data_IF_743900605808
#
_entry.id   IF_743900605808
#
_cell.length_a   1.000
_cell.length_b   1.000
_cell.length_c   1.000
_cell.angle_alpha   90.00
_cell.angle_beta   90.00
_cell.angle_gamma   90.00
#
_symmetry.space_group_name_H-M   'P 1'
#
loop_
_entity.id
_entity.type
_entity.pdbx_description
1 polymer ?
#
# COMPACT_ATOMS: atom_id res chain seq x y z
N UNK A 1 3.10 2.49 17.13
CA UNK A 1 4.41 1.99 17.16
C UNK A 1 4.76 0.93 18.41
N UNK A 2 4.74 -0.12 18.74
CA UNK A 2 4.42 -0.77 19.96
C UNK A 2 5.88 -0.90 20.50
N UNK A 3 6.99 -0.32 20.00
CA UNK A 3 8.61 -0.47 20.24
C UNK A 3 9.47 0.76 19.84
N UNK A 4 10.28 1.18 20.13
CA UNK A 4 10.61 2.42 19.60
C UNK A 4 12.39 2.32 18.60
N UNK A 5 11.83 0.92 18.50
CA UNK A 5 12.95 0.17 17.43
C UNK A 5 12.25 0.31 16.08
N UNK A 6 10.76 0.23 15.90
CA UNK A 6 9.90 0.06 14.71
C UNK A 6 9.97 1.38 13.60
N UNK A 7 10.47 1.46 12.67
CA UNK A 7 10.63 2.41 11.51
C UNK A 7 9.20 2.41 10.83
N UNK A 8 8.78 3.51 10.46
CA UNK A 8 7.23 3.18 9.02
C UNK A 8 7.63 4.43 8.38
N UNK A 9 7.44 3.58 7.32
CA UNK A 9 7.72 4.40 5.52
C UNK A 9 6.16 3.89 4.95
N UNK A 10 5.47 5.27 4.62
CA UNK A 10 4.61 4.57 3.86
C UNK A 10 4.58 5.57 2.15
N UNK A 11 4.24 5.09 1.33
CA UNK A 11 4.27 5.09 -0.19
C UNK A 11 2.64 5.13 -0.52
N UNK A 12 2.57 6.02 -1.50
CA UNK A 12 1.13 6.15 -2.14
C UNK A 12 1.29 5.71 -3.24
N UNK A 13 0.35 4.72 -4.03
CA UNK A 13 0.54 4.69 -5.42
C UNK A 13 -0.91 4.72 -6.39
N UNK A 14 -1.07 5.43 -7.35
CA UNK A 14 -2.01 5.71 -8.23
C UNK A 14 -1.39 5.37 -9.63
N UNK A 15 -2.10 5.63 -10.07
CA UNK A 15 -2.38 5.47 -11.58
C UNK A 15 -1.64 6.27 -12.44
N UNK A 16 -1.25 7.27 -11.93
CA UNK A 16 -0.49 8.17 -12.20
C UNK A 16 1.04 8.70 -11.64
N UNK A 17 0.92 8.41 -10.45
CA UNK A 17 2.54 8.76 -9.91
C UNK A 17 2.34 8.31 -8.56
N UNK A 18 3.31 7.40 -8.19
CA UNK A 18 4.19 6.73 -7.03
C UNK A 18 5.02 7.79 -6.51
N UNK A 19 4.74 7.73 -5.02
CA UNK A 19 5.29 8.76 -4.19
C UNK A 19 5.70 8.57 -2.69
N UNK A 20 6.37 8.77 -2.09
CA UNK A 20 6.67 8.61 -0.60
C UNK A 20 5.96 10.17 0.01
N UNK A 21 5.07 9.13 0.89
CA UNK A 21 3.91 9.98 1.55
C UNK A 21 4.72 10.07 2.99
N UNK A 22 5.41 9.53 3.36
CA UNK A 22 6.22 9.02 4.88
C UNK A 22 7.11 8.58 4.51
N UNK A 23 8.57 9.27 5.42
CA UNK A 23 10.01 8.13 5.09
C UNK A 23 10.06 8.84 6.45
N UNK A 24 10.77 7.87 7.16
CA UNK A 24 11.35 7.83 8.59
C UNK A 24 13.21 8.59 8.37
N UNK A 25 13.37 9.35 8.63
CA UNK A 25 14.41 10.39 8.43
C UNK A 25 15.54 10.33 9.69
N UNK A 26 15.05 9.80 10.45
CA UNK A 26 16.07 9.64 11.68
C UNK A 26 17.17 9.01 12.09
N UNK A 27 17.96 8.41 10.85
CA UNK A 27 18.87 7.94 10.24
C UNK A 27 19.51 8.53 9.23
N UNK A 28 19.07 9.36 8.23
CA UNK A 28 20.66 10.26 7.86
C UNK A 28 20.83 11.07 8.42
N UNK A 29 22.70 10.56 8.44
CA UNK A 29 23.84 11.20 9.18
C UNK A 29 23.44 12.70 8.60
N UNK A 30 23.50 13.59 9.62
CA UNK A 30 24.17 15.27 9.72
C UNK A 30 23.71 16.05 8.71
N UNK A 31 23.69 16.16 7.69
CA UNK A 31 23.83 16.68 6.12
C UNK A 31 22.81 17.63 5.91
N UNK A 32 21.32 17.23 6.49
CA UNK A 32 19.50 18.12 5.62
C UNK A 32 19.30 18.54 7.40
N UNK A 33 19.80 18.38 8.24
CA UNK A 33 19.23 19.15 9.60
C UNK A 33 19.63 20.90 9.16
N UNK A 34 20.32 21.61 8.05
CA UNK A 34 20.65 22.64 8.37
C UNK A 34 19.48 23.10 7.38
N UNK A 35 18.37 22.43 6.52
CA UNK A 35 17.71 23.26 5.77
C UNK A 35 16.08 23.22 6.30
N UNK A 36 15.87 22.28 7.02
CA UNK A 36 14.44 21.94 7.74
C UNK A 36 14.43 23.26 8.85
N UNK A 37 15.15 24.22 8.89
CA UNK A 37 14.88 24.94 10.03
C UNK A 37 13.96 26.20 10.22
N UNK A 38 13.15 25.88 8.55
CA UNK A 38 11.85 27.00 8.50
C UNK A 38 10.35 26.49 8.55
N UNK A 39 10.25 25.56 8.94
CA UNK A 39 8.60 24.01 8.94
C UNK A 39 8.95 23.58 10.51
N UNK A 40 9.57 24.11 11.74
CA UNK A 40 9.19 23.21 12.76
C UNK A 40 7.54 23.62 12.67
N UNK A 41 7.08 22.29 13.07
CA UNK A 41 5.58 22.35 13.56
C UNK A 41 5.99 22.23 15.21
N UNK A 42 5.39 22.77 15.44
CA UNK A 42 5.18 23.17 17.27
C UNK A 42 4.35 22.06 17.82
N UNK A 43 4.47 20.97 18.93
CA UNK A 43 3.80 19.88 18.70
C UNK A 43 3.31 20.18 20.27
N UNK A 44 2.36 20.29 20.80
CA UNK A 44 2.05 20.78 22.36
C UNK A 44 1.42 18.94 23.42
N UNK A 45 2.05 17.87 22.63
CA UNK A 45 1.81 16.92 22.98
C UNK A 45 2.50 15.97 23.84
N UNK A 46 2.91 16.19 24.89
CA UNK A 46 4.06 15.39 25.28
C UNK A 46 4.32 14.02 25.46
N UNK A 47 3.44 13.03 25.51
CA UNK A 47 3.37 12.12 25.54
C UNK A 47 3.71 11.13 23.92
N UNK A 48 3.57 12.08 22.57
CA UNK A 48 3.49 11.35 21.83
C UNK A 48 4.20 12.03 20.53
N UNK A 49 4.71 12.76 20.85
CA UNK A 49 5.57 13.96 19.61
C UNK A 49 5.97 13.15 18.28
N UNK A 50 6.52 12.20 18.58
CA UNK A 50 6.75 11.32 17.01
C UNK A 50 5.45 10.83 16.03
N UNK A 51 4.27 10.41 16.90
CA UNK A 51 3.17 10.13 16.49
C UNK A 51 2.57 11.59 15.58
N UNK A 52 2.48 12.36 16.67
CA UNK A 52 1.97 13.46 16.05
C UNK A 52 3.18 14.16 14.79
N UNK A 53 4.06 13.92 14.79
CA UNK A 53 4.65 14.60 13.34
C UNK A 53 4.36 13.30 12.31
N UNK A 54 4.86 12.15 12.57
CA UNK A 54 4.31 11.20 11.30
C UNK A 54 2.63 11.53 10.76
N UNK A 55 2.21 11.93 11.31
CA UNK A 55 0.44 12.11 11.31
C UNK A 55 0.55 13.11 10.21
N UNK A 56 0.81 14.28 11.22
CA UNK A 56 1.05 15.72 10.66
C UNK A 56 1.94 15.84 8.86
N UNK A 57 3.48 15.52 8.97
CA UNK A 57 3.53 14.92 7.68
C UNK A 57 2.92 14.48 6.71
N UNK A 58 2.61 12.98 6.91
CA UNK A 58 1.59 12.21 6.07
C UNK A 58 0.47 13.27 5.64
N UNK A 59 -0.43 13.94 6.37
CA UNK A 59 -1.76 14.51 5.90
C UNK A 59 -0.85 15.48 5.27
N UNK A 60 -0.33 15.97 5.56
CA UNK A 60 0.52 17.28 4.42
C UNK A 60 0.99 16.80 2.72
N UNK A 61 1.69 15.68 2.96
CA UNK A 61 2.35 15.34 1.76
C UNK A 61 1.27 14.42 1.26
N UNK A 62 -0.01 14.03 1.91
CA UNK A 62 -1.00 13.35 0.99
C UNK A 62 -2.13 14.05 0.46
N UNK A 63 -1.81 15.30 0.97
CA UNK A 63 -3.13 16.51 0.60
C UNK A 63 -2.32 16.95 -0.92
N UNK A 64 -1.21 17.23 -0.51
CA UNK A 64 -0.52 17.29 -1.76
C UNK A 64 -0.77 16.66 -3.21
N UNK A 65 -0.26 15.41 -2.64
CA UNK A 65 -0.11 14.54 -3.77
C UNK A 65 -1.39 13.86 -4.33
N UNK A 66 -2.25 14.34 -3.35
CA UNK A 66 -3.38 14.17 -4.60
C UNK A 66 -4.30 15.12 -5.05
N UNK A 67 -3.56 16.46 -5.18
CA UNK A 67 -3.79 17.36 -5.42
C UNK A 67 -2.88 17.56 -7.14
N UNK A 68 -1.59 17.08 -7.23
CA UNK A 68 -1.12 16.96 -7.94
C UNK A 68 -1.82 15.71 -8.67
N UNK A 69 -2.17 14.72 -8.11
CA UNK A 69 -2.41 13.32 -8.91
C UNK A 69 -3.70 13.82 -9.81
N UNK A 70 -4.76 14.44 -9.03
CA UNK A 70 -5.72 15.27 -10.10
C UNK A 70 -5.58 16.35 -10.81
N UNK A 71 -4.81 17.16 -11.01
CA UNK A 71 -4.11 17.96 -11.86
C UNK A 71 -3.79 17.10 -13.69
N UNK A 72 -2.59 16.30 -12.75
CA UNK A 72 -2.33 15.37 -14.02
C UNK A 72 -3.18 14.39 -14.32
N UNK A 73 -4.10 13.94 -14.16
CA UNK A 73 -5.84 13.64 -14.49
C UNK A 73 -6.64 14.27 -15.29
N UNK A 74 -6.31 15.55 -14.66
CA UNK A 74 -7.30 16.47 -15.77
C UNK A 74 -6.78 16.91 -17.28
N UNK A 75 -5.52 17.10 -16.89
CA UNK A 75 -4.76 17.69 -18.28
C UNK A 75 -4.37 16.33 -19.16
N UNK A 76 -4.22 14.96 -18.36
CA UNK A 76 -4.44 13.45 -19.33
C UNK A 76 -5.91 13.47 -20.06
N UNK A 77 -7.08 14.18 -19.42
CA UNK A 77 -8.02 13.67 -19.81
C UNK A 77 -8.22 14.71 -21.15
N UNK A 78 -7.91 16.30 -20.92
CA UNK A 78 -7.31 17.35 -21.72
C UNK A 78 -6.78 16.92 -22.90
N UNK A 79 -5.72 16.73 -22.77
CA UNK A 79 -4.83 16.21 -23.81
C UNK A 79 -5.51 14.65 -24.79
N UNK A 80 -6.24 14.08 -24.31
CA UNK A 80 -7.00 13.01 -25.25
C UNK A 80 -8.02 13.67 -25.77
N UNK A 81 -8.36 14.71 -25.58
CA UNK A 81 -9.56 15.20 -26.25
C UNK A 81 -9.20 15.83 -27.50
N UNK A 82 -7.71 16.21 -27.66
CA UNK A 82 -7.06 17.09 -28.92
C UNK A 82 -6.59 15.99 -29.64
N UNK A 83 -6.31 14.70 -29.57
CA UNK A 83 -5.69 13.63 -30.53
C UNK A 83 -6.72 12.73 -30.94
N UNK A 84 -7.38 12.87 -32.47
CA UNK A 84 -8.02 11.89 -33.09
C UNK A 84 -7.05 10.58 -33.31
N UNK A 85 -7.20 9.78 -32.55
CA UNK A 85 -6.40 8.65 -32.77
C UNK A 85 -7.20 6.84 -31.84
N UNK A 86 -7.48 6.39 -32.70
CA UNK A 86 -8.28 5.06 -32.03
C UNK A 86 -7.49 4.24 -31.92
N UNK A 87 -7.65 3.65 -30.66
CA UNK A 87 -6.66 2.14 -29.80
C UNK A 87 -5.45 2.33 -29.08
N UNK A 88 -5.41 3.31 -28.26
CA UNK A 88 -5.39 2.38 -27.02
C UNK A 88 -5.96 2.89 -26.03
N UNK A 89 -6.87 2.80 -25.66
CA UNK A 89 -7.55 3.04 -24.17
C UNK A 89 -6.56 2.88 -23.05
N UNK A 90 -5.58 3.72 -22.81
CA UNK A 90 -4.68 3.17 -21.94
C UNK A 90 -5.58 3.13 -20.61
N UNK A 91 -6.11 1.99 -19.79
CA UNK A 91 -6.42 2.22 -18.75
C UNK A 91 -5.78 2.46 -17.44
N UNK A 92 -6.04 3.56 -17.21
CA UNK A 92 -5.16 3.89 -15.85
C UNK A 92 -5.28 2.84 -14.76
N UNK A 93 -4.31 2.24 -15.32
CA UNK A 93 -3.59 0.83 -14.01
C UNK A 93 -2.93 1.18 -12.87
N UNK A 94 -3.06 0.71 -11.80
CA UNK A 94 -2.28 1.25 -10.36
C UNK A 94 -1.17 0.76 -10.52
N UNK A 95 -0.32 1.83 -10.53
CA UNK A 95 1.41 1.53 -10.60
C UNK A 95 1.80 0.99 -9.36
N UNK A 96 1.38 0.04 -9.08
CA UNK A 96 1.74 -1.03 -7.89
C UNK A 96 2.90 -2.05 -8.14
N UNK A 97 3.48 -2.44 -8.71
CA UNK A 97 4.24 -3.18 -9.34
C UNK A 97 5.98 -2.00 -9.09
N UNK A 98 5.61 -0.59 -9.32
CA UNK A 98 6.54 -0.20 -9.15
C UNK A 98 6.64 0.48 -7.35
N UNK A 99 5.54 1.13 -6.70
CA UNK A 99 5.54 1.14 -5.33
C UNK A 99 6.51 0.02 -4.71
N UNK A 100 5.95 -1.26 -4.95
CA UNK A 100 6.65 -2.32 -4.36
C UNK A 100 8.02 -2.55 -5.06
N UNK A 101 9.11 -2.23 -6.39
CA UNK A 101 9.79 -2.40 -6.08
C UNK A 101 10.52 -0.86 -5.16
N UNK A 102 10.13 0.05 -5.28
CA UNK A 102 10.65 0.99 -4.17
C UNK A 102 10.87 1.26 -2.82
N UNK A 103 9.77 0.42 -2.27
CA UNK A 103 9.71 -0.15 -0.93
C UNK A 103 10.70 -1.44 -1.07
N UNK A 104 10.80 -2.63 -1.83
CA UNK A 104 11.66 -3.28 -1.45
C UNK A 104 13.33 -3.06 -1.69
N UNK A 105 13.86 -1.56 -2.57
CA UNK A 105 14.99 -0.45 -2.49
C UNK A 105 15.40 0.04 -0.95
N UNK A 106 14.39 0.31 -0.76
CA UNK A 106 14.17 1.43 0.95
C UNK A 106 14.49 0.12 1.37
N UNK A 107 14.15 -1.14 1.44
CA UNK A 107 14.15 -2.32 2.58
C UNK A 107 15.63 -2.90 2.62
N UNK A 108 16.38 -2.71 1.33
CA UNK A 108 17.60 -3.35 1.04
C UNK A 108 18.52 -2.33 1.00
N UNK A 109 18.39 -0.73 1.39
CA UNK A 109 19.19 -0.15 1.89
C UNK A 109 19.27 0.23 3.59
N UNK A 110 18.59 -0.26 3.96
CA UNK A 110 18.35 -0.24 5.29
C UNK A 110 18.50 -2.03 6.22
N UNK A 111 18.67 -3.09 4.88
CA UNK A 111 19.31 -4.49 5.35
C UNK A 111 19.82 -4.80 7.14
N UNK A 112 21.29 -3.84 6.77
CA UNK A 112 22.39 -4.03 7.89
C UNK A 112 21.71 -3.77 9.51
N UNK A 113 20.63 -2.46 9.16
CA UNK A 113 20.29 -2.18 10.19
C UNK A 113 18.64 -2.77 10.53
N UNK A 114 17.97 -3.05 9.90
CA UNK A 114 16.76 -3.50 10.15
C UNK A 114 16.66 -5.37 9.90
N UNK A 115 16.45 -5.97 11.30
CA UNK A 115 16.56 -7.41 11.45
C UNK A 115 15.04 -8.03 10.55
N UNK A 116 14.03 -7.55 11.00
CA UNK A 116 12.71 -7.68 10.75
C UNK A 116 11.82 -7.15 9.62
N UNK A 117 12.12 -6.87 8.73
CA UNK A 117 11.13 -5.84 7.34
C UNK A 117 9.71 -6.48 7.07
N UNK A 118 9.03 -5.61 6.71
CA UNK A 118 7.40 -6.18 6.14
C UNK A 118 7.11 -5.55 5.72
N UNK A 119 6.00 -5.85 4.21
CA UNK A 119 5.29 -4.99 3.36
C UNK A 119 4.37 -4.82 3.76
N UNK A 120 3.22 -3.76 4.07
CA UNK A 120 1.59 -4.32 4.05
C UNK A 120 0.86 -3.13 3.08
N UNK A 121 0.64 -3.98 1.68
CA UNK A 121 -0.53 -3.89 0.73
C UNK A 121 -1.68 -2.74 1.19
N UNK A 122 -2.06 -2.15 1.27
CA UNK A 122 -3.54 -1.78 0.92
C UNK A 122 -3.92 -1.62 -1.05
N UNK A 123 -4.53 -2.40 -0.82
CA UNK A 123 -5.43 -2.19 -2.32
C UNK A 123 -6.89 -1.84 -2.49
N UNK A 124 -6.86 -0.73 -3.07
CA UNK A 124 -8.25 -0.13 -2.51
C UNK A 124 -8.99 0.68 -3.91
N UNK A 125 -10.38 -0.44 -3.94
CA UNK A 125 -11.08 -0.03 -5.42
C UNK A 125 -11.03 -1.15 -6.46
N UNK A 126 -11.90 -0.99 -7.12
CA UNK A 126 -11.78 -2.00 -7.99
C UNK A 126 -11.06 -1.81 -9.56
N UNK A 127 -10.10 -2.06 -8.97
CA UNK A 127 -9.14 -1.92 -10.31
C UNK A 127 -9.82 -2.99 -10.83
N UNK A 128 -9.67 -2.46 -11.97
CA UNK A 128 -10.16 -3.27 -13.68
C UNK A 128 -9.34 -4.18 -13.74
N UNK A 129 -9.75 -5.47 -14.14
CA UNK A 129 -9.19 -6.55 -14.33
C UNK A 129 -7.91 -6.59 -14.80
N UNK A 130 -7.60 -5.70 -15.89
CA UNK A 130 -6.41 -5.29 -16.82
C UNK A 130 -5.19 -4.82 -15.93
N UNK A 131 -5.32 -4.32 -14.78
CA UNK A 131 -4.53 -3.57 -14.17
C UNK A 131 -3.53 -4.86 -13.61
N UNK A 132 -3.75 -5.87 -12.92
CA UNK A 132 -2.76 -6.65 -12.35
C UNK A 132 -2.71 -7.47 -13.50
N UNK A 133 -3.74 -7.72 -14.26
CA UNK A 133 -3.06 -8.77 -15.58
C UNK A 133 -1.71 -8.43 -16.66
N UNK A 134 -1.71 -6.59 -16.62
CA UNK A 134 -0.76 -6.32 -17.31
C UNK A 134 0.79 -6.24 -16.76
N UNK A 135 0.04 -6.13 -15.39
CA UNK A 135 1.63 -5.87 -14.14
C UNK A 135 2.04 -7.69 -13.81
N UNK A 136 1.33 -8.89 -13.86
CA UNK A 136 1.77 -9.46 -13.49
C UNK A 136 3.11 -10.43 -13.70
N UNK A 137 3.51 -10.25 -14.49
CA UNK A 137 4.99 -10.71 -14.66
C UNK A 137 6.30 -9.57 -13.94
N UNK A 138 5.70 -8.11 -13.72
CA UNK A 138 6.02 -7.51 -12.78
C UNK A 138 6.02 -7.76 -11.53
N UNK A 139 4.85 -7.85 -11.20
CA UNK A 139 4.41 -8.21 -9.60
C UNK A 139 5.30 -9.59 -9.00
N UNK A 140 5.08 -10.70 -10.46
CA UNK A 140 5.88 -11.82 -9.56
C UNK A 140 7.00 -11.66 -9.30
N UNK A 141 8.29 -10.89 -10.16
CA UNK A 141 9.69 -10.53 -9.87
C UNK A 141 9.94 -9.68 -8.43
N UNK A 142 8.48 -9.15 -8.72
CA UNK A 142 8.60 -8.09 -6.86
C UNK A 142 8.57 -9.22 -5.83
N UNK A 143 7.13 -9.93 -5.78
CA UNK A 143 7.51 -11.01 -4.45
C UNK A 143 8.75 -11.94 -5.14
N UNK A 144 9.01 -12.63 -5.97
CA UNK A 144 10.33 -13.34 -5.62
C UNK A 144 11.10 -12.52 -5.43
N UNK A 145 11.62 -11.44 -5.57
CA UNK A 145 12.58 -10.11 -4.82
C UNK A 145 12.45 -10.30 -3.30
N UNK A 146 10.91 -10.52 -2.94
CA UNK A 146 10.82 -10.07 -1.61
C UNK A 146 11.07 -11.64 -0.93
N UNK A 147 10.60 -12.67 -1.14
CA UNK A 147 10.95 -13.49 -0.90
C UNK A 147 12.29 -14.23 -0.58
N UNK A 148 13.18 -13.42 -1.76
CA UNK A 148 14.41 -13.71 -1.41
C UNK A 148 15.25 -12.61 -0.48
N UNK A 149 14.51 -11.64 -0.31
CA UNK A 149 15.28 -10.87 0.88
C UNK A 149 14.46 -11.10 2.22
N UNK A 150 13.56 -12.47 1.93
CA UNK A 150 12.58 -12.49 3.76
C UNK A 150 12.49 -11.46 4.02
N UNK A 151 11.49 -10.67 3.16
CA UNK A 151 10.47 -9.91 3.32
C UNK A 151 9.55 -10.33 3.40
N UNK A 152 8.30 -10.43 4.31
CA UNK A 152 6.64 -10.26 4.41
C UNK A 152 5.76 -9.57 3.49
N UNK A 153 5.17 -9.79 2.77
CA UNK A 153 4.35 -9.13 2.51
C UNK A 153 2.70 -9.31 2.82
N UNK A 154 2.44 -8.44 3.26
CA UNK A 154 0.61 -8.38 3.33
C UNK A 154 0.29 -7.85 2.51
N UNK A 155 -1.39 -8.19 2.48
CA UNK A 155 -1.92 -7.48 1.57
C UNK A 155 -3.51 -7.95 2.01
N UNK A 156 -4.18 -6.52 1.84
CA UNK A 156 -5.51 -6.27 2.07
C UNK A 156 -6.17 -5.38 1.02
N UNK A 157 -7.30 -6.57 0.58
CA UNK A 157 -8.00 -6.24 -0.53
C UNK A 157 -9.53 -5.71 -0.06
N UNK A 158 -9.65 -3.78 0.06
CA UNK A 158 -11.01 -3.28 0.33
C UNK A 158 -12.06 -3.37 -1.16
N UNK A 159 -12.81 -3.94 -1.07
CA UNK A 159 -14.04 -3.75 -2.06
C UNK A 159 -14.83 -2.67 -1.36
N UNK A 160 -15.31 -1.68 -2.64
CA UNK A 160 -15.76 -0.39 -2.57
C UNK A 160 -16.84 -0.50 -2.72
N UNK A 161 -17.72 -1.72 -2.52
CA UNK A 161 -18.79 -2.08 -2.59
C UNK A 161 -20.21 -0.92 -2.48
N UNK A 162 -20.24 0.15 -2.85
CA UNK A 162 -21.51 0.69 -2.53
C UNK A 162 -22.67 0.47 -1.58
N UNK A 163 -23.04 0.19 -0.51
CA UNK A 163 -24.01 -0.47 0.14
C UNK A 163 -25.50 -0.37 -1.12
N UNK A 164 -25.53 -1.28 -1.85
CA UNK A 164 -27.13 -1.05 -2.19
C UNK A 164 -27.43 -3.02 -2.01
N UNK A 165 -28.46 -2.98 -0.40
CA UNK A 165 -29.04 -3.67 -0.37
C UNK A 165 -29.19 -5.51 -0.80
N UNK A 166 -29.25 -6.39 -0.37
CA UNK A 166 -29.64 -7.53 -0.25
C UNK A 166 -30.82 -7.77 -1.63
N UNK A 167 -29.49 -7.98 -2.47
CA UNK A 167 -30.14 -9.84 -2.81
C UNK A 167 -29.65 -9.82 -4.50
N UNK A 168 -28.36 -10.17 -4.38
CA UNK A 168 -27.45 -10.85 -5.38
C UNK A 168 -26.31 -11.52 -5.17
N UNK A 169 -26.53 -12.73 -4.24
CA UNK A 169 -25.26 -13.31 -3.92
C UNK A 169 -24.76 -13.89 -5.45
N UNK A 170 -23.72 -14.56 -5.76
CA UNK A 170 -23.09 -15.60 -7.06
C UNK A 170 -22.83 -14.58 -8.43
N UNK A 171 -22.16 -13.17 -8.12
CA UNK A 171 -21.48 -12.97 -9.25
C UNK A 171 -20.75 -11.67 -8.27
N UNK A 172 -19.78 -12.11 -7.68
CA UNK A 172 -18.13 -11.33 -7.08
C UNK A 172 -17.90 -11.54 -9.24
N UNK A 173 -17.62 -10.87 -9.84
CA UNK A 173 -17.42 -10.97 -11.11
C UNK A 173 -16.10 -11.92 -10.91
N UNK A 174 -15.87 -12.77 -12.43
CA UNK A 174 -14.41 -13.34 -12.15
C UNK A 174 -13.21 -12.11 -12.22
N UNK A 175 -12.96 -11.43 -12.02
CA UNK A 175 -12.34 -10.04 -12.81
C UNK A 175 -12.14 -9.41 -10.94
N UNK A 176 -12.50 -9.82 -10.35
CA UNK A 176 -12.13 -9.38 -8.79
C UNK A 176 -11.30 -10.46 -8.20
N UNK A 177 -11.81 -11.77 -8.85
CA UNK A 177 -11.63 -12.88 -7.91
C UNK A 177 -10.17 -13.19 -8.40
N UNK A 178 -9.34 -12.32 -10.05
CA UNK A 178 -7.82 -12.83 -10.47
C UNK A 178 -7.41 -12.10 -10.09
N UNK A 179 -7.90 -10.10 -9.32
CA UNK A 179 -6.81 -9.35 -8.48
C UNK A 179 -6.73 -9.86 -7.29
N UNK A 180 -7.62 -10.79 -6.97
CA UNK A 180 -7.32 -11.53 -5.35
C UNK A 180 -6.43 -12.66 -5.17
N UNK A 181 -6.58 -13.36 -6.52
CA UNK A 181 -5.51 -14.65 -6.77
C UNK A 181 -4.43 -13.76 -6.89
N UNK A 182 -4.27 -12.72 -7.76
CA UNK A 182 -2.68 -12.36 -7.83
C UNK A 182 -1.65 -12.07 -6.58
N UNK A 183 -2.47 -11.33 -5.31
CA UNK A 183 -2.17 -10.78 -4.42
C UNK A 183 -1.95 -11.64 -3.34
N UNK A 184 -3.18 -12.76 -3.38
CA UNK A 184 -3.06 -14.02 -2.78
C UNK A 184 -1.36 -14.63 -3.06
N UNK A 185 -1.37 -14.91 -4.29
CA UNK A 185 -0.44 -15.37 -4.88
C UNK A 185 0.84 -14.73 -3.92
N UNK A 186 1.12 -14.03 -4.25
CA UNK A 186 1.77 -12.97 -3.65
C UNK A 186 2.47 -13.15 -1.95
N UNK A 187 1.20 -13.12 -1.18
CA UNK A 187 1.40 -13.33 0.02
C UNK A 187 1.33 -14.80 0.40
N UNK A 188 1.19 -16.30 -0.13
CA UNK A 188 1.66 -17.03 -0.20
C UNK A 188 2.72 -17.44 -0.53
N UNK A 189 3.47 -16.65 -1.50
CA UNK A 189 5.07 -17.28 -1.96
C UNK A 189 5.72 -16.39 -0.95
N UNK A 190 5.25 -15.47 -0.42
CA UNK A 190 6.19 -14.50 0.73
C UNK A 190 5.85 -15.12 2.42
N UNK A 191 4.89 -16.11 2.44
CA UNK A 191 4.75 -16.59 3.88
C UNK A 191 3.77 -15.28 4.96
N UNK A 192 3.10 -14.17 3.49
CA UNK A 192 2.33 -13.07 4.38
C UNK A 192 0.77 -13.63 4.48
N UNK A 193 0.29 -12.78 4.55
CA UNK A 193 -1.08 -12.81 5.07
C UNK A 193 -1.72 -12.10 4.12
N UNK A 194 -2.88 -12.61 2.96
CA UNK A 194 -4.28 -12.26 2.30
C UNK A 194 -5.54 -11.89 3.13
N UNK A 195 -6.03 -10.80 3.26
CA UNK A 195 -7.38 -10.35 3.86
C UNK A 195 -8.21 -9.59 2.61
N UNK A 196 -9.42 -10.22 2.93
CA UNK A 196 -10.48 -9.19 1.59
C UNK A 196 -11.36 -8.77 3.22
N UNK A 197 -11.59 -7.59 2.50
CA UNK A 197 -12.12 -6.66 3.79
C UNK A 197 -13.91 -5.96 2.77
N UNK A 198 -14.85 -6.44 3.35
CA UNK A 198 -15.84 -6.10 2.47
C UNK A 198 -16.52 -5.39 2.89
N UNK A 199 -16.29 -4.58 4.44
CA UNK A 199 -16.85 -3.33 5.13
C UNK A 199 -15.77 -2.57 5.44
N UNK A 200 -15.65 -1.58 5.27
CA UNK A 200 -15.15 -0.33 5.17
C UNK A 200 -14.87 -0.17 6.60
N UNK A 201 -16.08 -0.03 7.59
CA UNK A 201 -15.85 0.00 8.90
C UNK A 201 -15.34 -1.00 9.60
N UNK A 202 -15.36 -2.30 9.38
CA UNK A 202 -14.26 -2.88 9.70
C UNK A 202 -12.87 -3.46 9.82
N UNK A 203 -12.32 -2.59 8.70
CA UNK A 203 -10.78 -2.00 8.30
C UNK A 203 -9.95 -1.94 9.90
N UNK A 204 -10.34 -1.72 10.92
CA UNK A 204 -9.56 -1.32 11.83
C UNK A 204 -9.49 -2.46 12.75
N UNK A 205 -10.45 -3.29 12.77
CA UNK A 205 -10.49 -4.78 13.83
C UNK A 205 -10.18 -5.79 12.91
N UNK A 206 -10.11 -5.68 11.29
CA UNK A 206 -8.82 -6.65 10.54
C UNK A 206 -7.72 -5.97 10.72
N UNK A 207 -7.31 -5.37 10.79
CA UNK A 207 -5.98 -4.39 10.65
C UNK A 207 -5.35 -4.86 12.18
N UNK A 208 -5.77 -4.95 13.42
CA UNK A 208 -5.54 -5.03 14.73
C UNK A 208 -5.47 -6.24 15.19
N UNK A 209 -6.37 -6.78 14.17
CA UNK A 209 -6.47 -8.67 14.87
C UNK A 209 -5.42 -9.54 13.56
N UNK A 210 -5.54 -9.24 12.67
CA UNK A 210 -4.29 -9.97 11.46
C UNK A 210 -3.68 -9.57 10.73
N UNK A 211 -2.88 -8.27 10.97
CA UNK A 211 -1.98 -7.52 10.33
C UNK A 211 -1.10 -6.90 10.73
N UNK A 212 -1.51 -6.59 12.23
CA UNK A 212 0.08 -5.77 13.14
C UNK A 212 0.85 -7.27 14.07
N UNK A 213 -0.26 -8.18 14.51
CA UNK A 213 0.52 -9.14 14.85
C UNK A 213 1.96 -9.19 13.99
N UNK A 214 3.22 -9.76 14.88
CA UNK A 214 4.62 -9.89 14.52
C UNK A 214 4.59 -11.54 14.06
N UNK A 215 5.47 -11.83 12.67
CA UNK A 215 5.39 -12.85 12.47
C UNK A 215 5.60 -14.60 13.51
N UNK A 216 6.23 -14.40 14.32
CA UNK A 216 6.26 -14.97 15.70
C UNK A 216 5.15 -15.82 16.27
N UNK A 217 4.41 -14.00 16.28
CA UNK A 217 3.14 -13.79 17.46
C UNK A 217 1.92 -14.54 16.50
N UNK A 218 1.90 -14.42 15.33
CA UNK A 218 1.13 -15.38 14.12
C UNK A 218 0.26 -16.48 14.34
N UNK A 219 1.63 -17.43 15.26
CA UNK A 219 1.66 -19.10 15.32
C UNK A 219 0.24 -19.14 16.08
N UNK A 220 0.08 -17.92 17.01
CA UNK A 220 -0.45 -18.08 18.40
C UNK A 220 -1.56 -17.44 18.06
N UNK A 221 -2.16 -17.01 17.14
CA UNK A 221 -3.23 -16.56 16.90
C UNK A 221 -4.11 -17.36 15.88
N UNK A 222 -4.99 -18.32 16.21
CA UNK A 222 -5.39 -19.02 15.31
C UNK A 222 -6.41 -18.34 14.70
N UNK A 223 -6.73 -17.83 13.70
CA UNK A 223 -7.33 -16.94 12.57
C UNK A 223 -8.63 -18.41 12.40
N UNK A 224 -9.99 -17.71 12.35
CA UNK A 224 -11.04 -18.78 11.53
C UNK A 224 -10.12 -19.11 10.38
N UNK A 225 -10.66 -20.51 9.93
CA UNK A 225 -10.71 -21.09 8.59
C UNK A 225 -11.08 -20.27 7.23
N UNK A 226 -10.00 -20.00 6.64
CA UNK A 226 -10.60 -19.20 5.40
C UNK A 226 -11.84 -20.18 4.68
N UNK A 227 -13.15 -19.90 4.38
CA UNK A 227 -13.98 -20.72 4.27
C UNK A 227 -13.93 -20.89 2.88
N UNK A 228 -13.43 -22.14 2.42
CA UNK A 228 -13.86 -22.58 1.22
C UNK A 228 -14.92 -22.64 0.64
N UNK A 229 -14.82 -21.94 -0.44
CA UNK A 229 -15.67 -21.54 -1.24
C UNK A 229 -16.08 -22.73 -2.20
#
# INVERSE_FOLDING_TARGET
MQSGYNRLNILGSSSVKNAVLYFDENFTDDYEQQQQQQNQIIIDDQQNEQFALVTQTFHRNFVQWIQECRNIFQETLTAQQTQQQPEIQQTLSSLLSGALAQALCMIHSYKNEMKNSRILVFSIGADHSDTYSSQYMKLINCFFAAQKMNVLIDACSISMNRETEETAPVSASLEDQFAASVLQQGCDLTGGRYIRIHKVASILEHLFWCLTPSATERQQYVLPPKHEI
#
